data_IF_690222403687
#
_entry.id   IF_690222403687
#
_cell.length_a   1.000
_cell.length_b   1.000
_cell.length_c   1.000
_cell.angle_alpha   90.00
_cell.angle_beta   90.00
_cell.angle_gamma   90.00
#
_symmetry.space_group_name_H-M   'P 1'
#
loop_
_entity.id
_entity.type
_entity.pdbx_description
1 polymer ?
#
# COMPACT_ATOMS: atom_id res chain seq x y z
N UNK A 1 4.09 -9.69 12.61
CA UNK A 1 3.19 -10.08 11.87
C UNK A 1 2.19 -11.39 12.77
N UNK A 2 2.98 -12.41 13.29
CA UNK A 2 2.40 -13.41 14.22
C UNK A 2 1.48 -12.98 15.66
N UNK A 3 2.55 -11.56 15.85
CA UNK A 3 1.95 -11.74 17.32
C UNK A 3 0.69 -10.51 17.12
N UNK A 4 0.40 -9.75 15.85
CA UNK A 4 -0.94 -9.35 15.51
C UNK A 4 -1.84 -10.28 15.35
N UNK A 5 -1.61 -11.41 14.53
CA UNK A 5 -3.04 -12.23 13.98
C UNK A 5 -2.84 -13.52 15.50
N UNK A 6 -2.26 -13.60 16.28
CA UNK A 6 -2.21 -14.36 17.52
C UNK A 6 -3.10 -13.47 18.39
N UNK A 7 -2.86 -12.28 18.94
CA UNK A 7 -3.94 -11.01 19.42
C UNK A 7 -5.67 -11.06 19.04
N UNK A 8 -5.45 -11.28 17.71
CA UNK A 8 -6.48 -11.02 16.76
C UNK A 8 -7.43 -12.50 16.92
N UNK A 9 -6.43 -13.65 17.12
CA UNK A 9 -7.72 -14.70 16.91
C UNK A 9 -7.73 -14.75 18.04
N UNK A 10 -7.55 -14.38 19.10
CA UNK A 10 -8.83 -14.13 20.42
C UNK A 10 -7.79 -14.97 21.70
N UNK A 11 -6.22 -15.27 21.30
CA UNK A 11 -5.46 -15.83 22.27
C UNK A 11 -4.95 -14.96 23.43
N UNK A 12 -5.19 -15.82 25.07
CA UNK A 12 -5.14 -15.16 26.50
C UNK A 12 -3.67 -14.68 26.30
N UNK A 13 -3.52 -13.79 27.15
CA UNK A 13 -2.43 -12.69 27.67
C UNK A 13 -1.37 -13.69 28.00
N UNK A 14 -1.38 -14.91 28.79
CA UNK A 14 -0.33 -15.77 29.14
C UNK A 14 -0.21 -16.64 28.01
N UNK A 15 -0.82 -17.07 26.65
CA UNK A 15 -0.31 -17.77 25.67
C UNK A 15 0.29 -16.74 24.22
N UNK A 16 -0.19 -15.16 24.73
CA UNK A 16 0.22 -14.38 23.30
C UNK A 16 1.94 -14.52 24.52
N UNK A 17 2.13 -14.26 25.72
CA UNK A 17 3.50 -14.27 26.04
C UNK A 17 4.44 -15.38 26.17
N UNK A 18 3.67 -16.60 25.87
CA UNK A 18 4.54 -17.67 25.53
C UNK A 18 4.64 -17.73 24.37
N UNK A 19 4.36 -17.07 23.17
CA UNK A 19 4.21 -17.33 22.12
C UNK A 19 5.67 -16.25 21.80
N UNK A 20 5.03 -15.34 22.29
CA UNK A 20 6.20 -13.83 22.24
C UNK A 20 8.02 -14.84 22.99
N UNK A 21 7.45 -14.95 24.03
CA UNK A 21 9.20 -15.41 24.48
C UNK A 21 9.72 -16.73 23.55
N UNK A 22 9.23 -17.74 22.65
CA UNK A 22 9.72 -18.56 21.72
C UNK A 22 9.93 -17.72 20.71
N UNK A 23 9.44 -16.68 20.13
CA UNK A 23 10.11 -16.04 18.71
C UNK A 23 11.34 -15.26 19.43
N UNK A 24 11.15 -14.71 20.25
CA UNK A 24 12.27 -13.67 20.93
C UNK A 24 13.88 -14.52 21.14
N UNK A 25 13.56 -15.99 21.53
CA UNK A 25 14.71 -16.98 21.94
C UNK A 25 14.98 -17.48 20.25
N UNK A 26 14.03 -17.84 19.46
CA UNK A 26 14.50 -18.14 18.17
C UNK A 26 15.11 -17.01 16.98
N UNK A 27 14.64 -15.75 17.88
CA UNK A 27 15.44 -14.50 17.22
C UNK A 27 16.61 -14.31 17.82
N UNK A 28 16.83 -14.58 18.49
CA UNK A 28 18.44 -13.88 19.71
C UNK A 28 18.90 -15.66 19.06
N UNK A 29 18.67 -16.69 18.68
CA UNK A 29 19.66 -17.93 18.31
C UNK A 29 19.58 -17.96 16.83
N UNK A 30 19.25 -17.08 16.30
CA UNK A 30 19.45 -17.27 14.36
C UNK A 30 20.66 -17.34 14.19
N UNK A 31 21.22 -17.13 14.44
CA UNK A 31 22.92 -17.15 14.02
C UNK A 31 23.57 -19.05 14.79
N UNK A 32 22.60 -19.47 15.48
CA UNK A 32 23.33 -20.88 16.25
C UNK A 32 22.26 -22.05 15.47
N UNK A 33 21.08 -21.39 15.08
CA UNK A 33 20.37 -22.62 15.21
C UNK A 33 19.36 -21.85 13.97
N UNK A 34 18.46 -22.78 13.36
CA UNK A 34 17.14 -22.78 12.25
C UNK A 34 16.13 -21.74 13.06
N UNK A 35 15.35 -21.00 11.86
CA UNK A 35 14.30 -20.82 12.48
C UNK A 35 13.34 -21.45 12.92
N UNK A 36 12.83 -20.93 14.42
CA UNK A 36 11.46 -21.77 14.86
C UNK A 36 10.52 -21.91 13.69
N UNK A 37 9.93 -22.91 13.52
CA UNK A 37 8.55 -23.97 12.44
C UNK A 37 7.68 -23.33 13.58
N UNK A 38 6.40 -22.69 12.25
CA UNK A 38 4.73 -22.54 12.44
C UNK A 38 4.54 -23.67 13.52
N UNK A 39 4.99 -25.11 13.24
CA UNK A 39 4.12 -25.93 14.37
C UNK A 39 4.85 -26.08 15.53
N UNK A 40 6.42 -26.11 15.86
CA UNK A 40 7.01 -25.93 16.90
C UNK A 40 6.50 -24.88 17.80
N UNK A 41 6.35 -23.54 16.93
CA UNK A 41 5.66 -22.44 17.54
C UNK A 41 4.16 -22.62 18.83
N UNK A 42 3.20 -23.66 18.31
CA UNK A 42 1.92 -24.28 18.36
C UNK A 42 1.86 -25.17 18.80
N UNK A 43 2.61 -25.89 19.52
CA UNK A 43 2.87 -27.49 19.72
C UNK A 43 2.30 -27.55 21.08
N UNK A 44 2.55 -26.49 22.42
CA UNK A 44 2.83 -26.40 23.58
C UNK A 44 1.57 -25.80 23.97
N UNK A 45 0.72 -24.95 23.20
CA UNK A 45 -0.16 -24.69 23.46
C UNK A 45 -1.27 -25.27 23.47
N UNK A 46 -2.67 -25.14 24.46
CA UNK A 46 -3.84 -25.25 24.28
C UNK A 46 -5.39 -24.23 23.63
N UNK A 47 -4.62 -24.20 22.48
CA UNK A 47 -5.36 -22.99 22.02
C UNK A 47 -6.59 -23.35 21.40
N UNK A 48 -7.71 -22.70 21.72
CA UNK A 48 -8.78 -22.97 20.84
C UNK A 48 -9.10 -22.69 19.11
N UNK A 49 -9.09 -23.40 18.36
CA UNK A 49 -8.81 -23.51 16.76
C UNK A 49 -7.63 -23.22 16.07
N UNK A 50 -7.23 -24.11 17.20
CA UNK A 50 -5.32 -24.15 16.42
C UNK A 50 -5.45 -24.15 15.08
N UNK A 51 -6.24 -25.18 14.17
CA UNK A 51 -5.56 -25.19 13.19
C UNK A 51 -6.17 -23.84 12.17
N UNK A 52 -7.27 -23.50 12.71
CA UNK A 52 -7.24 -21.69 11.74
C UNK A 52 -6.49 -21.00 12.37
N UNK A 53 -5.68 -20.54 13.50
CA UNK A 53 -4.60 -19.66 13.86
C UNK A 53 -3.44 -20.35 13.34
N UNK A 54 -2.84 -21.49 13.28
CA UNK A 54 -1.84 -22.13 12.01
C UNK A 54 -1.99 -21.75 10.77
N UNK A 55 -3.21 -21.98 10.43
CA UNK A 55 -3.52 -20.98 8.94
C UNK A 55 -3.48 -19.69 8.94
N UNK A 56 -3.44 -18.91 9.53
CA UNK A 56 -3.33 -17.16 9.46
C UNK A 56 -1.84 -17.22 9.76
N UNK A 57 -1.08 -17.82 10.71
CA UNK A 57 0.34 -17.72 10.72
C UNK A 57 0.89 -18.17 9.54
N UNK A 58 0.43 -19.24 8.83
CA UNK A 58 1.69 -19.47 7.52
C UNK A 58 0.57 -18.15 6.57
N UNK A 59 0.06 -17.63 6.66
CA UNK A 59 -0.43 -16.70 5.39
C UNK A 59 0.63 -15.44 6.34
N UNK A 60 0.68 -15.09 6.91
CA UNK A 60 1.61 -14.26 8.63
C UNK A 60 2.99 -14.53 7.73
N UNK A 61 4.01 -15.50 7.50
CA UNK A 61 4.92 -16.39 6.99
C UNK A 61 5.38 -15.62 5.57
N UNK A 62 4.23 -15.67 4.77
CA UNK A 62 4.29 -15.59 3.44
C UNK A 62 4.25 -14.09 3.09
N UNK A 63 3.47 -13.19 3.79
CA UNK A 63 3.42 -11.66 3.51
C UNK A 63 4.48 -10.97 4.13
N UNK A 64 5.35 -11.80 5.13
CA UNK A 64 6.14 -10.74 5.87
C UNK A 64 7.56 -10.39 5.01
N UNK A 65 8.02 -11.04 4.23
CA UNK A 65 9.16 -10.83 3.34
C UNK A 65 8.85 -9.29 2.81
N UNK A 66 7.18 -9.83 1.67
CA UNK A 66 6.91 -8.47 0.86
C UNK A 66 6.70 -7.18 1.80
N UNK A 67 6.04 -7.51 3.40
CA UNK A 67 5.74 -5.99 3.62
C UNK A 67 6.99 -5.65 4.50
N UNK A 68 8.05 -6.60 4.53
CA UNK A 68 9.38 -5.97 5.25
C UNK A 68 10.27 -5.27 4.11
N UNK A 69 9.85 -5.67 3.04
CA UNK A 69 11.16 -5.16 1.92
C UNK A 69 10.47 -4.25 1.33
N UNK A 70 8.97 -4.11 1.33
CA UNK A 70 8.25 -2.30 0.54
C UNK A 70 8.97 -1.64 1.43
N UNK A 71 9.26 -0.80 0.31
CA UNK A 71 9.86 0.77 1.00
C UNK A 71 9.00 1.64 1.65
N UNK A 72 7.47 1.40 1.14
CA UNK A 72 6.35 2.12 1.84
C UNK A 72 5.68 1.19 2.57
N UNK A 73 6.19 0.91 3.74
CA UNK A 73 5.68 0.00 4.55
C UNK A 73 6.69 -0.52 5.23
N UNK A 74 8.00 -1.36 5.05
CA UNK A 74 9.29 -1.02 5.35
C UNK A 74 9.14 -1.77 7.11
N UNK A 75 8.34 -3.36 7.20
CA UNK A 75 8.44 -4.07 8.71
C UNK A 75 7.84 -3.06 9.67
N UNK A 76 7.20 -1.23 9.37
CA UNK A 76 6.83 -0.80 10.39
C UNK A 76 5.31 -1.36 11.20
N UNK A 77 5.27 -1.49 12.41
CA UNK A 77 4.87 -1.75 12.79
C UNK A 77 3.15 -1.33 12.94
N UNK A 78 2.86 0.03 12.65
CA UNK A 78 1.81 0.81 12.56
C UNK A 78 1.36 0.64 11.67
N UNK A 79 2.31 0.75 10.65
CA UNK A 79 2.11 0.63 9.18
C UNK A 79 0.66 -0.71 8.71
N UNK A 80 1.69 -1.68 8.98
CA UNK A 80 1.21 -3.10 9.07
C UNK A 80 -0.30 -3.02 9.88
N UNK A 81 0.29 -2.84 11.03
CA UNK A 81 -1.51 -2.51 11.66
C UNK A 81 -2.83 -1.80 10.91
N UNK A 82 -2.30 -0.66 10.53
CA UNK A 82 -3.13 -0.41 9.68
C UNK A 82 -3.78 -0.86 8.50
N UNK A 83 -2.63 -1.65 7.88
CA UNK A 83 -3.04 -2.64 6.47
C UNK A 83 -3.86 -3.79 7.05
N UNK A 84 -3.78 -4.36 8.49
CA UNK A 84 -4.79 -5.47 8.75
C UNK A 84 -6.09 -4.68 9.13
N UNK A 85 -6.19 -3.79 9.79
CA UNK A 85 -7.25 -2.94 10.13
C UNK A 85 -8.02 -2.41 8.72
N UNK A 86 -7.33 -2.38 7.50
CA UNK A 86 -7.96 -1.87 6.18
C UNK A 86 -8.93 -3.54 6.15
N UNK A 87 -8.12 -4.59 5.91
CA UNK A 87 -8.56 -5.47 5.30
C UNK A 87 -9.45 -6.13 5.85
N UNK A 88 -9.74 -6.13 7.23
CA UNK A 88 -10.82 -6.34 8.17
C UNK A 88 -12.14 -5.86 8.01
N UNK A 89 -12.02 -4.72 8.13
CA UNK A 89 -12.83 -3.43 7.56
C UNK A 89 -13.48 -3.30 6.39
N UNK A 90 -12.80 -4.32 5.11
CA UNK A 90 -13.12 -4.35 4.06
C UNK A 90 -13.99 -5.65 4.19
N UNK A 91 -13.09 -7.10 4.65
CA UNK A 91 -13.97 -8.35 4.32
C UNK A 91 -15.67 -7.76 5.53
N UNK A 92 -15.66 -7.26 6.97
CA UNK A 92 -16.89 -6.98 7.39
C UNK A 92 -17.75 -5.96 6.14
N UNK A 93 -17.23 -5.48 5.72
CA UNK A 93 -18.57 -4.87 4.49
C UNK A 93 -18.54 -6.04 3.41
N UNK A 94 -17.43 -6.49 2.93
CA UNK A 94 -17.85 -7.43 1.56
C UNK A 94 -19.14 -8.31 2.33
N UNK A 95 -19.21 -9.10 3.61
CA UNK A 95 -19.84 -9.83 4.15
C UNK A 95 -21.50 -9.45 4.90
N UNK A 96 -21.30 -8.13 5.05
CA UNK A 96 -22.62 -7.31 4.83
C UNK A 96 -23.47 -7.03 3.57
N UNK A 97 -22.79 -7.20 2.69
CA UNK A 97 -23.10 -7.04 1.13
C UNK A 97 -23.33 -8.11 0.27
N UNK A 98 -23.22 -9.51 0.91
CA UNK A 98 -23.35 -10.34 0.01
C UNK A 98 -22.06 -10.46 -0.87
N UNK A 99 -21.45 -9.94 -0.70
CA UNK A 99 -20.56 -10.26 -1.97
C UNK A 99 -19.73 -11.30 -1.06
N UNK A 100 -18.56 -12.02 -1.99
CA UNK A 100 -18.23 -13.68 -1.95
C UNK A 100 -17.23 -13.12 -2.27
N UNK A 101 -16.09 -12.35 -1.50
CA UNK A 101 -14.85 -12.31 -1.16
C UNK A 101 -14.44 -12.88 -0.08
N UNK A 102 -13.30 -13.32 -0.85
CA UNK A 102 -12.10 -14.09 0.52
C UNK A 102 -11.33 -13.11 0.88
N UNK A 103 -10.33 -13.08 2.13
CA UNK A 103 -9.98 -12.77 2.72
C UNK A 103 -8.17 -12.21 2.15
N UNK A 104 -8.02 -13.21 1.56
CA UNK A 104 -7.00 -13.17 0.54
C UNK A 104 -6.72 -12.80 -0.26
N UNK A 105 -8.26 -12.29 -1.10
CA UNK A 105 -8.13 -11.46 -2.10
C UNK A 105 -7.73 -10.13 -1.82
N UNK A 106 -8.82 -9.67 -0.50
CA UNK A 106 -9.07 -8.42 0.44
C UNK A 106 -7.60 -8.27 0.39
N UNK A 107 -7.08 -8.93 0.76
CA UNK A 107 -5.49 -8.96 1.17
C UNK A 107 -4.60 -8.43 0.33
N UNK A 108 -4.48 -9.38 -0.69
CA UNK A 108 -3.72 -8.93 -2.17
C UNK A 108 -3.72 -7.94 -2.48
N UNK A 109 -5.04 -7.35 -2.65
CA UNK A 109 -5.25 -5.90 -3.30
C UNK A 109 -5.03 -4.95 -2.23
N UNK A 110 -5.53 -5.28 -0.37
CA UNK A 110 -5.08 -3.50 -0.32
C UNK A 110 -3.38 -3.67 0.25
N UNK A 111 -2.74 -4.80 -0.37
CA UNK A 111 -1.38 -4.36 -0.15
C UNK A 111 -0.74 -4.04 -1.69
N UNK A 112 -1.58 -4.29 -2.66
CA UNK A 112 -1.49 -3.50 -3.89
C UNK A 112 -1.41 -1.80 -3.81
N UNK A 113 -2.75 -1.79 -3.37
CA UNK A 113 -2.89 -0.33 -2.98
C UNK A 113 -2.07 0.41 -2.42
N UNK A 114 -1.57 0.06 -1.16
CA UNK A 114 -0.28 0.55 -0.04
C UNK A 114 1.02 0.94 -0.62
N UNK A 115 1.49 -0.16 -1.20
CA UNK A 115 2.72 -0.06 -2.03
C UNK A 115 2.98 0.45 -3.48
N UNK A 116 1.85 0.57 -4.35
CA UNK A 116 2.29 1.35 -5.26
C UNK A 116 1.64 2.72 -5.55
N UNK A 117 0.72 2.39 -4.95
CA UNK A 117 -0.33 4.27 -4.73
C UNK A 117 -1.44 4.19 -5.43
N UNK A 118 -2.20 5.43 -5.25
CA UNK A 118 -3.18 5.93 -5.75
C UNK A 118 -3.47 5.64 -7.23
N UNK A 119 -2.19 5.90 -8.18
CA UNK A 119 -2.25 6.01 -9.53
C UNK A 119 -2.07 4.64 -10.15
N UNK A 120 -1.44 3.87 -9.68
CA UNK A 120 -1.48 2.08 -9.92
C UNK A 120 -2.43 1.68 -9.65
N UNK A 121 -2.91 2.03 -8.59
CA UNK A 121 -4.30 1.65 -7.82
C UNK A 121 -5.71 1.89 -9.00
N UNK A 122 -5.88 3.16 -9.51
CA UNK A 122 -6.77 3.32 -10.16
C UNK A 122 -6.57 2.73 -11.54
N UNK A 123 -5.45 2.64 -12.17
CA UNK A 123 -5.19 2.23 -13.56
C UNK A 123 -5.23 1.06 -12.99
N UNK A 124 -5.68 0.00 -12.15
CA UNK A 124 -5.87 -1.74 -11.61
C UNK A 124 -7.31 -1.48 -11.50
N UNK A 125 -8.27 -0.77 -11.53
CA UNK A 125 -9.86 -1.08 -11.20
C UNK A 125 -9.85 -0.20 -12.68
N UNK A 126 -9.68 0.46 -13.30
CA UNK A 126 -9.50 1.05 -14.78
C UNK A 126 -9.90 -0.42 -16.02
N UNK A 127 -8.69 -1.44 -15.62
CA UNK A 127 -8.59 -2.11 -16.02
C UNK A 127 -9.53 -3.52 -15.96
N UNK A 128 -9.73 -3.47 -14.34
CA UNK A 128 -10.83 -4.28 -13.93
C UNK A 128 -12.20 -4.15 -15.07
N UNK A 129 -12.53 -2.85 -14.89
CA UNK A 129 -13.38 -2.37 -15.52
C UNK A 129 -13.44 -2.77 -16.96
N UNK A 130 -12.41 -2.59 -17.61
CA UNK A 130 -12.53 -2.21 -19.20
C UNK A 130 -12.41 -3.97 -19.69
N UNK A 131 -12.08 -4.26 -18.81
CA UNK A 131 -11.59 -6.23 -19.04
C UNK A 131 -12.94 -7.34 -18.30
N UNK A 132 -13.93 -6.56 -17.51
CA UNK A 132 -15.14 -7.29 -17.40
C UNK A 132 -14.57 -7.86 -16.20
N UNK A 133 -13.99 -7.52 -15.14
CA UNK A 133 -13.50 -8.16 -14.04
C UNK A 133 -11.99 -8.92 -14.18
N UNK A 134 -11.96 -9.57 -15.21
CA UNK A 134 -10.52 -10.44 -15.56
C UNK A 134 -9.66 -9.66 -16.35
N UNK A 135 -8.87 -9.08 -15.76
CA UNK A 135 -7.63 -8.18 -16.30
C UNK A 135 -6.40 -8.97 -16.86
N UNK A 136 -6.21 -9.17 -18.28
CA UNK A 136 -5.19 -9.76 -18.84
C UNK A 136 -3.75 -9.39 -18.11
N UNK A 137 -3.86 -8.40 -18.85
CA UNK A 137 -2.12 -8.11 -17.40
C UNK A 137 -1.80 -9.11 -16.06
N UNK A 138 -2.93 -9.22 -15.34
CA UNK A 138 -2.76 -9.94 -14.35
C UNK A 138 -2.52 -11.40 -14.62
N UNK A 139 -3.45 -11.83 -15.60
CA UNK A 139 -3.25 -13.04 -15.96
C UNK A 139 -1.77 -13.44 -16.65
N UNK A 140 -1.43 -12.31 -17.46
CA UNK A 140 0.07 -12.43 -18.17
C UNK A 140 1.44 -12.67 -17.00
N UNK A 141 1.01 -11.85 -16.33
CA UNK A 141 1.74 -11.62 -14.32
C UNK A 141 2.24 -12.94 -13.98
N UNK A 142 0.64 -14.26 -13.40
CA UNK A 142 0.99 -14.63 -13.00
C UNK A 142 1.05 -16.27 -13.93
N UNK A 143 1.07 -16.03 -15.31
CA UNK A 143 1.44 -16.59 -15.68
C UNK A 143 3.16 -17.23 -15.45
N UNK A 144 3.29 -18.61 -15.63
CA UNK A 144 4.96 -19.09 -14.97
C UNK A 144 5.82 -18.98 -16.57
N UNK A 145 5.19 -18.93 -17.47
CA UNK A 145 5.51 -19.46 -18.92
C UNK A 145 6.02 -18.45 -19.41
N UNK A 146 5.55 -17.01 -19.12
CA UNK A 146 5.71 -15.86 -19.59
C UNK A 146 7.43 -15.00 -18.88
N UNK A 147 7.77 -14.54 -19.44
CA UNK A 147 8.97 -13.60 -18.65
C UNK A 147 8.33 -12.61 -18.49
N UNK A 148 8.84 -11.98 -16.87
CA UNK A 148 8.09 -10.78 -16.70
C UNK A 148 8.58 -9.19 -17.59
N UNK A 149 9.64 -9.38 -18.05
CA UNK A 149 10.23 -8.30 -18.78
C UNK A 149 9.97 -8.00 -20.20
N UNK A 150 8.90 -9.23 -20.55
CA UNK A 150 8.15 -9.19 -21.70
C UNK A 150 6.80 -8.69 -21.45
N UNK A 151 6.46 -8.74 -20.30
CA UNK A 151 4.92 -8.29 -20.13
C UNK A 151 4.58 -6.45 -20.44
N UNK A 152 3.67 -6.12 -20.73
CA UNK A 152 3.23 -4.75 -21.02
C UNK A 152 2.57 -3.75 -20.06
N UNK A 153 3.60 -3.55 -19.01
CA UNK A 153 2.79 -3.25 -17.81
C UNK A 153 2.77 -1.68 -17.91
N UNK A 154 1.46 -1.22 -17.43
CA UNK A 154 0.73 0.26 -17.26
C UNK A 154 2.23 1.04 -16.70
N UNK A 155 2.13 2.25 -17.21
CA UNK A 155 3.16 3.33 -16.94
C UNK A 155 3.21 3.48 -14.69
N UNK A 156 2.52 3.72 -15.09
CA UNK A 156 1.72 3.49 -13.24
C UNK A 156 2.03 2.97 -12.31
N UNK A 157 2.49 1.78 -12.88
CA UNK A 157 3.17 0.56 -12.46
C UNK A 157 4.60 0.27 -12.32
N UNK A 158 5.43 0.85 -12.89
CA UNK A 158 6.59 0.97 -13.26
C UNK A 158 7.57 1.73 -12.18
N UNK A 159 6.86 1.91 -10.63
CA UNK A 159 7.41 2.97 -10.36
C UNK A 159 8.08 1.55 -9.33
N UNK A 160 7.94 0.62 -9.02
CA UNK A 160 8.53 -0.27 -8.21
C UNK A 160 7.89 -2.04 -8.79
N UNK A 161 8.61 -2.08 -10.34
CA UNK A 161 8.96 -3.44 -10.83
C UNK A 161 9.28 -4.54 -10.16
N UNK A 162 10.07 -4.67 -9.02
CA UNK A 162 10.74 -5.57 -8.34
C UNK A 162 9.35 -6.06 -6.69
N UNK A 163 8.58 -5.05 -6.51
CA UNK A 163 7.65 -5.58 -6.00
C UNK A 163 6.16 -6.16 -6.12
N UNK A 164 5.70 -5.34 -8.14
CA UNK A 164 4.93 -5.80 -8.79
C UNK A 164 5.22 -7.27 -8.91
N UNK A 165 6.64 -8.13 -9.37
CA UNK A 165 6.45 -9.60 -9.68
C UNK A 165 6.59 -10.65 -8.25
N UNK A 166 6.93 -9.89 -7.15
CA UNK A 166 6.98 -10.67 -5.94
C UNK A 166 5.03 -10.51 -5.86
N UNK A 167 4.76 -9.39 -6.01
CA UNK A 167 3.38 -9.36 -5.44
C UNK A 167 2.30 -10.43 -6.24
N UNK A 168 2.54 -10.68 -7.50
CA UNK A 168 1.68 -10.96 -8.62
C UNK A 168 1.89 -12.77 -7.80
N UNK A 169 2.91 -13.13 -7.76
CA UNK A 169 2.76 -14.60 -7.59
C UNK A 169 2.47 -15.07 -6.39
N UNK A 170 1.70 -13.81 -5.71
CA UNK A 170 1.32 -14.30 -4.17
C UNK A 170 -0.17 -14.96 -4.32
N UNK A 171 -0.56 -15.93 -3.41
CA UNK A 171 -2.14 -16.09 -3.31
C UNK A 171 -2.77 -15.71 -3.10
N UNK A 172 -4.39 -15.38 -3.24
CA UNK A 172 -4.71 -16.28 -4.99
C UNK A 172 -4.33 -15.93 -6.42
N UNK A 173 -4.47 -16.40 -6.80
CA UNK A 173 -4.21 -15.77 -8.58
C UNK A 173 -5.54 -15.48 -8.75
N UNK A 174 -5.53 -14.17 -9.68
CA UNK A 174 -6.66 -13.54 -10.32
C UNK A 174 -6.99 -14.16 -11.48
N UNK A 175 -6.15 -14.84 -12.20
CA UNK A 175 -6.50 -15.32 -13.31
C UNK A 175 -7.87 -15.53 -13.96
N UNK A 176 -8.65 -16.33 -13.43
CA UNK A 176 -9.96 -16.74 -13.27
C UNK A 176 -10.76 -16.19 -12.77
N UNK A 177 -10.68 -15.22 -11.47
CA UNK A 177 -11.10 -14.83 -10.91
C UNK A 177 -11.90 -13.13 -10.68
N UNK A 178 -13.48 -12.93 -11.37
CA UNK A 178 -13.88 -11.93 -11.23
C UNK A 178 -13.53 -10.75 -10.02
N UNK A 179 -12.73 -9.95 -9.98
CA UNK A 179 -12.07 -8.86 -9.54
C UNK A 179 -13.00 -7.54 -9.58
N UNK A 180 -14.76 -7.47 -10.34
CA UNK A 180 -15.38 -6.76 -9.95
C UNK A 180 -15.93 -6.18 -8.87
N UNK A 181 -16.40 -7.47 -7.50
CA UNK A 181 -16.65 -6.95 -6.68
C UNK A 181 -15.73 -6.49 -5.32
N UNK A 182 -14.23 -6.80 -5.69
CA UNK A 182 -12.91 -6.35 -5.07
C UNK A 182 -13.24 -4.83 -5.69
N UNK A 183 -12.83 -4.36 -6.73
CA UNK A 183 -12.95 -3.20 -7.94
C UNK A 183 -14.16 -2.11 -6.49
N UNK A 184 -15.24 -2.39 -6.67
CA UNK A 184 -16.29 -2.09 -6.10
C UNK A 184 -16.09 -1.41 -4.75
N UNK A 185 -15.70 -2.58 -3.95
CA UNK A 185 -15.69 -2.62 -2.82
C UNK A 185 -14.46 -2.03 -2.01
N UNK A 186 -13.53 -1.59 -3.03
CA UNK A 186 -12.15 -0.29 -3.08
C UNK A 186 -12.59 1.03 -3.29
N UNK A 187 -13.28 1.17 -4.06
CA UNK A 187 -14.07 2.70 -4.49
C UNK A 187 -15.15 2.95 -3.69
N UNK A 188 -15.79 2.42 -2.66
CA UNK A 188 -17.48 2.70 -2.02
C UNK A 188 -16.08 2.60 -0.66
N UNK A 189 -15.33 2.05 -0.12
CA UNK A 189 -14.48 1.72 1.03
C UNK A 189 -13.68 3.26 1.13
N UNK A 190 -13.71 4.09 0.03
CA UNK A 190 -12.81 5.13 0.29
C UNK A 190 -14.02 6.11 -0.60
N UNK A 191 -14.47 7.11 0.22
CA UNK A 191 -15.86 7.85 0.25
C UNK A 191 -14.95 9.14 -0.58
N UNK A 192 -15.27 9.99 -1.50
CA UNK A 192 -14.44 10.96 -2.13
C UNK A 192 -14.09 12.02 -1.30
N UNK A 193 -12.66 12.01 -0.62
CA UNK A 193 -12.80 13.07 0.45
C UNK A 193 -12.27 12.02 2.01
N UNK A 194 -12.25 10.52 1.88
CA UNK A 194 -12.05 9.87 3.05
C UNK A 194 -10.19 9.01 2.84
N UNK A 195 -9.68 9.61 1.63
CA UNK A 195 -7.75 9.43 1.43
C UNK A 195 -7.23 9.86 3.29
N UNK A 196 -7.59 10.16 3.73
CA UNK A 196 -7.70 10.50 5.36
C UNK A 196 -7.99 9.58 5.52
N UNK A 197 -8.83 8.51 5.84
CA UNK A 197 -8.97 7.10 6.50
C UNK A 197 -7.59 6.47 6.55
N UNK A 198 -6.98 6.23 5.88
CA UNK A 198 -5.80 5.55 5.29
C UNK A 198 -4.31 6.07 5.92
N UNK A 199 -4.53 7.47 6.35
CA UNK A 199 -3.20 8.10 6.62
C UNK A 199 -3.30 8.50 8.10
N UNK A 200 -1.73 8.66 8.55
CA UNK A 200 -1.74 9.00 9.95
C UNK A 200 -2.59 10.52 10.03
N UNK A 201 -2.53 10.78 11.61
CA UNK A 201 -2.78 12.20 11.45
C UNK A 201 -1.41 12.88 11.74
N UNK A 202 -0.64 12.62 11.77
CA UNK A 202 1.08 12.79 10.95
C UNK A 202 0.83 13.64 9.65
N UNK A 203 0.69 12.54 8.47
CA UNK A 203 0.44 12.22 7.61
C UNK A 203 -0.77 13.34 6.60
N UNK A 204 -2.08 12.92 7.75
CA UNK A 204 -2.93 14.01 7.10
C UNK A 204 -2.86 15.40 6.93
N UNK A 205 -2.00 16.04 8.46
CA UNK A 205 -1.88 17.16 8.84
C UNK A 205 -0.28 17.85 7.91
N UNK A 206 0.44 16.97 7.50
CA UNK A 206 1.53 17.11 6.26
C UNK A 206 0.90 17.47 5.06
N UNK A 207 -0.24 17.05 4.60
CA UNK A 207 -0.91 17.16 3.86
C UNK A 207 -1.74 18.60 3.36
N UNK A 208 -2.63 18.64 4.67
CA UNK A 208 -2.77 20.26 4.85
C UNK A 208 -1.62 21.21 5.29
N UNK A 209 -1.15 21.30 5.89
CA UNK A 209 0.31 22.10 5.67
C UNK A 209 0.99 22.03 4.13
N UNK A 210 1.50 21.25 3.27
CA UNK A 210 2.04 21.45 2.15
C UNK A 210 0.56 21.75 1.38
N UNK A 211 -0.42 21.53 1.34
CA UNK A 211 -1.57 22.66 0.63
C UNK A 211 -2.14 23.96 0.65
N UNK A 212 -1.32 24.11 1.97
CA UNK A 212 -0.97 25.33 2.13
C UNK A 212 -0.23 26.39 1.66
N UNK A 213 1.00 25.64 1.32
CA UNK A 213 2.02 26.16 0.93
C UNK A 213 2.01 27.32 -0.52
N UNK A 214 2.55 28.60 -0.38
CA UNK A 214 2.32 29.32 -2.03
C UNK A 214 3.31 29.62 -2.10
N UNK A 215 4.71 29.86 -1.11
CA UNK A 215 6.52 29.66 -1.77
C UNK A 215 6.45 28.85 -1.82
N UNK A 216 8.04 29.01 -2.83
CA UNK A 216 8.82 27.76 -3.19
C UNK A 216 9.63 26.75 -2.06
N UNK A 217 9.96 28.03 -1.21
CA UNK A 217 10.68 27.37 0.06
C UNK A 217 10.47 27.28 1.22
N UNK A 218 9.95 26.44 2.06
CA UNK A 218 9.37 26.65 3.62
C UNK A 218 10.38 26.22 4.40
N UNK A 219 10.71 26.95 5.44
CA UNK A 219 11.62 26.03 6.32
C UNK A 219 10.18 25.28 7.18
N UNK A 220 9.37 25.65 7.58
CA UNK A 220 8.21 25.18 8.40
C UNK A 220 7.88 23.50 8.14
N UNK A 221 7.74 23.84 6.33
CA UNK A 221 6.98 22.24 5.66
C UNK A 221 8.45 21.83 5.66
N UNK A 222 9.46 22.25 5.15
CA UNK A 222 11.13 21.28 5.24
C UNK A 222 11.17 20.26 6.34
N UNK A 223 10.93 21.01 7.69
CA UNK A 223 10.64 20.65 8.75
C UNK A 223 9.98 19.57 9.51
N UNK A 224 8.20 19.57 8.75
CA UNK A 224 7.61 18.85 9.07
C UNK A 224 7.42 17.83 8.12
N UNK A 225 8.48 17.37 6.95
CA UNK A 225 8.56 16.38 5.94
C UNK A 225 9.78 15.54 6.40
N UNK A 226 10.51 16.20 7.15
CA UNK A 226 11.66 15.58 7.67
C UNK A 226 11.57 14.42 9.01
N UNK A 227 10.44 15.26 9.40
CA UNK A 227 10.06 14.63 11.46
C UNK A 227 8.76 13.57 10.51
N UNK A 228 7.92 13.77 9.07
CA UNK A 228 7.10 12.29 9.05
C UNK A 228 7.99 11.19 8.45
N UNK A 229 7.34 9.94 9.06
CA UNK A 229 8.05 8.87 8.72
C UNK A 229 8.25 8.95 6.78
N UNK A 230 9.46 8.43 6.23
CA UNK A 230 9.58 8.25 4.88
C UNK A 230 8.54 7.61 4.33
N UNK A 231 7.70 6.34 5.05
CA UNK A 231 6.89 5.25 4.63
C UNK A 231 5.12 5.96 4.54
N UNK A 232 5.09 7.25 4.67
CA UNK A 232 4.18 7.76 4.42
C UNK A 232 4.09 8.70 3.51
N UNK A 233 5.19 9.02 3.04
CA UNK A 233 5.20 10.06 2.07
C UNK A 233 4.55 9.96 0.29
N UNK A 234 4.34 8.48 0.40
CA UNK A 234 3.35 8.32 -1.11
C UNK A 234 2.02 8.63 -0.63
N UNK A 235 1.55 8.16 0.42
CA UNK A 235 0.04 8.43 0.64
C UNK A 235 -0.13 10.13 0.87
N UNK A 236 0.80 10.80 1.85
CA UNK A 236 0.76 12.05 0.93
C UNK A 236 1.09 12.65 -0.06
N UNK A 237 1.97 12.42 -0.59
CA UNK A 237 1.92 12.96 -2.39
C UNK A 237 0.25 12.51 -2.94
N UNK A 238 -0.29 11.20 -2.42
CA UNK A 238 -1.57 10.85 -3.29
C UNK A 238 -2.57 11.65 -2.45
N UNK A 239 -2.46 11.97 -1.13
CA UNK A 239 -3.94 12.80 -0.52
C UNK A 239 -3.34 14.35 -1.46
N UNK A 240 -2.24 14.74 -1.74
CA UNK A 240 -2.56 16.04 -2.37
C UNK A 240 -2.34 16.42 -4.03
N UNK A 241 -2.34 15.08 -4.77
CA UNK A 241 -2.89 14.80 -5.93
C UNK A 241 -4.42 14.84 -5.73
N UNK A 242 -5.06 14.06 -4.72
CA UNK A 242 -6.24 14.06 -5.17
C UNK A 242 -7.26 15.35 -4.69
N UNK A 243 -6.58 16.10 -3.68
CA UNK A 243 -6.96 17.52 -3.27
C UNK A 243 -6.93 18.40 -4.87
N UNK A 244 -5.73 18.05 -5.59
CA UNK A 244 -5.33 18.64 -7.08
C UNK A 244 -6.45 18.27 -7.94
N UNK A 245 -7.32 17.29 -7.99
CA UNK A 245 -7.89 16.64 -9.01
C UNK A 245 -9.61 17.54 -8.70
N UNK A 246 -10.22 18.13 -7.40
CA UNK A 246 -10.87 18.49 -7.82
C UNK A 246 -10.92 20.25 -7.90
N UNK A 247 -9.87 20.55 -8.50
CA UNK A 247 -9.47 22.34 -8.79
C UNK A 247 -9.93 21.76 -10.27
N UNK A 248 -11.12 22.61 -10.84
CA UNK A 248 -11.44 22.16 -12.54
C UNK A 248 -10.52 23.81 -13.20
N UNK A 249 -10.03 24.69 -12.81
CA UNK A 249 -9.08 25.84 -13.63
C UNK A 249 -7.83 25.59 -12.73
N UNK A 250 -6.89 25.51 -14.04
CA UNK A 250 -5.49 25.42 -14.26
C UNK A 250 -4.69 26.90 -14.74
N UNK A 251 -5.54 27.62 -15.27
CA UNK A 251 -5.39 28.88 -16.15
C UNK A 251 -4.03 29.48 -14.77
N UNK A 252 -4.35 29.53 -14.22
CA UNK A 252 -3.20 30.30 -12.47
C UNK A 252 -2.60 28.46 -12.00
N UNK A 253 -1.29 28.71 -11.37
CA UNK A 253 -0.73 28.01 -10.57
C UNK A 253 -1.94 27.78 -9.47
N UNK A 254 -2.33 26.49 -8.94
CA UNK A 254 -2.35 26.34 -7.66
C UNK A 254 -2.31 26.19 -6.47
N UNK A 255 -2.43 26.87 -5.10
CA UNK A 255 -1.81 26.64 -4.00
C UNK A 255 -1.78 25.02 -3.45
N UNK A 256 -0.41 24.97 -2.91
CA UNK A 256 0.18 23.33 -2.36
C UNK A 256 1.14 23.09 -3.93
N UNK A 257 0.96 23.84 -5.00
CA UNK A 257 2.26 23.00 -6.10
C UNK A 257 3.44 23.38 -5.58
N UNK A 258 3.60 23.84 -4.59
CA UNK A 258 4.75 24.05 -3.67
C UNK A 258 5.12 23.43 -2.78
N UNK A 259 3.91 22.94 -2.41
CA UNK A 259 4.24 21.88 -1.29
C UNK A 259 4.48 19.96 -1.84
N UNK A 260 4.17 20.29 -3.02
CA UNK A 260 4.03 18.65 -3.51
C UNK A 260 5.16 18.99 -4.45
N UNK A 261 5.51 19.41 -4.70
CA UNK A 261 7.09 20.02 -5.31
C UNK A 261 8.00 19.47 -4.24
N UNK A 262 8.13 19.94 -3.03
CA UNK A 262 9.18 20.02 -2.01
C UNK A 262 8.88 18.59 -1.68
N UNK A 263 7.78 17.58 -1.36
CA UNK A 263 7.91 16.09 -1.17
C UNK A 263 8.78 15.40 -2.32
N UNK A 264 7.62 16.04 -3.72
CA UNK A 264 9.21 15.46 -4.33
C UNK A 264 10.29 15.21 -4.55
N UNK A 265 11.07 16.15 -3.99
CA UNK A 265 12.51 15.95 -4.23
C UNK A 265 13.11 15.65 -2.99
N UNK A 266 12.00 14.50 -2.18
CA UNK A 266 12.54 14.06 -1.03
C UNK A 266 12.46 12.57 -1.26
N UNK A 267 11.69 12.16 -2.39
CA UNK A 267 11.73 10.95 -2.89
C UNK A 267 11.06 10.35 -3.76
N UNK A 268 12.23 9.49 -4.75
CA UNK A 268 12.10 9.45 -6.31
C UNK A 268 10.60 8.98 -6.87
N UNK A 269 9.70 8.00 -6.07
CA UNK A 269 8.32 7.45 -6.15
C UNK A 269 7.71 8.71 -6.30
N UNK A 270 7.54 9.96 -5.32
CA UNK A 270 6.83 10.85 -5.07
C UNK A 270 7.50 11.37 -6.21
N UNK A 271 8.16 12.13 -6.60
CA UNK A 271 8.19 12.66 -7.87
C UNK A 271 7.90 12.07 -9.20
N UNK A 272 8.04 10.63 -9.78
CA UNK A 272 7.42 9.97 -10.34
C UNK A 272 5.91 10.23 -10.15
N UNK A 273 5.43 10.05 -9.07
CA UNK A 273 3.95 10.09 -9.35
C UNK A 273 3.39 11.13 -9.35
N UNK A 274 4.04 12.55 -8.89
CA UNK A 274 3.47 13.59 -9.11
C UNK A 274 4.04 14.00 -11.00
N UNK A 275 5.08 13.87 -11.40
CA UNK A 275 5.11 13.77 -12.76
C UNK A 275 4.26 13.50 -13.57
N UNK A 276 3.68 11.64 -13.37
CA UNK A 276 3.06 11.38 -13.88
C UNK A 276 1.59 12.40 -14.28
N UNK A 277 0.92 12.87 -12.79
CA UNK A 277 -0.43 13.73 -12.51
C UNK A 277 0.23 14.48 -13.19
N UNK A 278 1.64 15.62 -13.24
CA UNK A 278 1.23 16.93 -13.86
C UNK A 278 1.23 16.73 -15.58
N UNK A 279 1.57 15.55 -15.60
CA UNK A 279 1.99 15.65 -17.49
C UNK A 279 0.08 15.32 -17.76
N UNK A 280 -0.77 14.56 -16.87
CA UNK A 280 -2.27 14.69 -17.24
C UNK A 280 -2.67 15.96 -17.51
N UNK A 281 -1.81 16.84 -16.93
CA UNK A 281 -2.66 18.38 -16.98
C UNK A 281 -2.69 19.20 -18.45
N UNK A 282 -3.54 19.92 -18.74
CA UNK A 282 -3.68 20.73 -20.18
C UNK A 282 -2.54 21.63 -19.41
N UNK A 283 -1.81 21.88 -21.24
CA UNK A 283 -0.89 22.48 -20.95
C UNK A 283 -0.64 24.20 -20.74
N UNK A 284 -0.15 24.66 -19.76
CA UNK A 284 0.01 25.95 -18.98
C UNK A 284 1.76 26.66 -19.06
N UNK A 285 1.82 27.65 -18.73
CA UNK A 285 2.75 28.61 -18.81
C UNK A 285 3.64 28.26 -17.53
N UNK A 286 2.83 27.94 -16.15
CA UNK A 286 3.50 28.07 -14.91
C UNK A 286 4.07 26.67 -14.77
N UNK A 287 3.49 25.36 -16.05
CA UNK A 287 3.61 23.78 -15.51
C UNK A 287 4.73 23.92 -16.12
N UNK A 288 5.46 24.28 -17.24
CA UNK A 288 7.17 23.89 -17.71
C UNK A 288 7.68 24.19 -16.84
N UNK A 289 8.37 25.22 -16.35
CA UNK A 289 9.28 25.32 -15.28
C UNK A 289 9.50 24.07 -14.13
N UNK A 290 8.50 23.50 -13.52
CA UNK A 290 8.23 22.63 -12.70
C UNK A 290 8.55 21.33 -13.40
N UNK A 291 7.93 21.18 -14.32
CA UNK A 291 8.04 19.48 -15.16
C UNK A 291 9.50 19.60 -15.48
N UNK A 292 10.20 20.79 -15.81
CA UNK A 292 12.00 20.61 -16.18
C UNK A 292 12.21 20.43 -15.22
N UNK A 293 11.99 21.14 -13.41
CA UNK A 293 12.87 20.55 -12.10
C UNK A 293 12.40 19.33 -12.07
N UNK A 294 11.56 18.99 -11.82
CA UNK A 294 11.55 17.46 -11.27
C UNK A 294 11.82 16.29 -12.34
N UNK A 295 12.33 16.60 -13.60
CA UNK A 295 12.61 15.76 -14.94
C UNK A 295 14.25 15.87 -14.25
N UNK A 296 14.57 17.14 -14.02
CA UNK A 296 16.60 17.07 -13.91
C UNK A 296 16.51 16.93 -12.54
N UNK A 297 15.89 16.20 -11.84
CA UNK A 297 16.32 16.13 -10.14
C UNK A 297 16.52 14.43 -10.46
N UNK A 298 17.11 14.71 -11.43
CA UNK A 298 17.61 12.61 -11.67
C UNK A 298 19.09 12.66 -10.98
#
# INVERSE_FOLDING_TARGET
LMMLTAQDHGVTDAQLETIRCALEESLRLSWKQPQITIDELLQDHAIEKHSELRSKFVVAEQLAPLLAESTNINGNPRIVKRLLNQVKMRKKTAHRRGMQLDEKTITKLVIFERCLGTQATNKLYELIDKEKGFPKVLAELENSEVEFDEIKLPEEWKLDLAFIDKWSKLPPMFTEVDLTPAAYLSRESIPMGAVNAVMSGAAQKLVEDLMKQKVRVSGVNSTAITTTPKEEYMSVMDGLIENFKLIGDWTERPTGIYGAVLLAKQDDKCCLSLLTFLKSLPRQRWLNPILKELEGTK
#
